data_IF_196186657011
#
_entry.id   IF_196186657011
#
_cell.length_a   1.000
_cell.length_b   1.000
_cell.length_c   1.000
_cell.angle_alpha   90.00
_cell.angle_beta   90.00
_cell.angle_gamma   90.00
#
_symmetry.space_group_name_H-M   'P 1'
#
loop_
_entity.id
_entity.type
_entity.pdbx_description
1 polymer ?
#
# COMPACT_ATOMS: atom_id res chain seq x y z
N UNK A 1 -33.07 -0.86 -0.46
CA UNK A 1 -32.44 -1.61 0.60
C UNK A 1 -30.37 -0.30 0.18
N UNK A 2 -29.85 0.00 -0.70
CA UNK A 2 -29.17 0.96 -0.98
C UNK A 2 -29.03 2.38 0.03
N UNK A 3 -30.15 2.45 -0.16
CA UNK A 3 -30.58 4.14 0.30
C UNK A 3 -30.48 4.15 1.67
N UNK A 4 -31.05 3.00 2.36
CA UNK A 4 -30.78 2.51 4.05
C UNK A 4 -28.98 2.69 4.06
N UNK A 5 -28.50 1.66 3.60
CA UNK A 5 -27.18 1.62 3.55
C UNK A 5 -26.45 2.54 3.76
N UNK A 6 -26.70 3.55 2.66
CA UNK A 6 -25.95 4.86 2.56
C UNK A 6 -26.31 6.15 4.19
N UNK A 7 -27.60 5.99 3.92
CA UNK A 7 -28.26 6.48 5.69
C UNK A 7 -26.64 6.34 6.91
N UNK A 8 -27.17 4.82 6.81
CA UNK A 8 -25.94 4.20 7.85
C UNK A 8 -24.12 4.78 7.61
N UNK A 9 -23.86 4.90 6.51
CA UNK A 9 -22.45 5.41 5.81
C UNK A 9 -22.38 6.57 6.42
N UNK A 10 -23.50 7.94 6.39
CA UNK A 10 -23.16 9.34 6.63
C UNK A 10 -23.21 9.15 8.24
N UNK A 11 -24.46 8.59 8.63
CA UNK A 11 -24.79 8.83 10.21
C UNK A 11 -24.01 8.11 11.39
N UNK A 12 -23.13 6.69 10.73
CA UNK A 12 -22.67 6.21 11.67
C UNK A 12 -21.07 5.97 11.10
N UNK A 13 -21.23 4.97 9.99
CA UNK A 13 -19.93 4.79 9.51
C UNK A 13 -18.76 5.70 9.18
N UNK A 14 -18.94 7.05 8.43
CA UNK A 14 -17.99 7.79 8.31
C UNK A 14 -17.68 8.55 9.80
N UNK A 15 -18.66 9.11 10.63
CA UNK A 15 -18.44 9.71 11.98
C UNK A 15 -17.15 8.86 12.82
N UNK A 16 -17.68 7.51 12.87
CA UNK A 16 -16.84 6.78 13.51
C UNK A 16 -15.34 6.20 13.31
N UNK A 17 -15.29 6.36 11.43
CA UNK A 17 -13.89 5.56 11.06
C UNK A 17 -13.22 7.50 11.19
N UNK A 18 -13.98 8.80 11.15
CA UNK A 18 -13.20 9.84 11.20
C UNK A 18 -12.74 9.62 12.57
N UNK A 19 -13.10 9.95 13.66
CA UNK A 19 -13.01 9.59 15.05
C UNK A 19 -11.86 8.61 15.09
N UNK A 20 -12.15 6.91 14.49
CA UNK A 20 -10.85 6.23 14.90
C UNK A 20 -9.91 6.65 14.83
N UNK A 21 -9.56 7.28 13.17
CA UNK A 21 -8.41 7.20 12.50
C UNK A 21 -7.96 8.78 13.04
N UNK A 22 -8.69 10.01 13.58
CA UNK A 22 -7.81 10.94 14.59
C UNK A 22 -7.37 10.34 15.57
N UNK A 23 -7.71 9.04 16.54
CA UNK A 23 -7.18 8.79 17.81
C UNK A 23 -5.88 7.79 17.08
N UNK A 24 -5.62 6.98 16.13
CA UNK A 24 -4.82 5.99 15.19
C UNK A 24 -3.73 7.13 14.93
N UNK A 25 -3.82 8.31 14.49
CA UNK A 25 -2.96 9.59 14.74
C UNK A 25 -2.01 9.70 15.62
N UNK A 26 -2.52 9.77 16.34
CA UNK A 26 -1.96 9.94 17.89
C UNK A 26 -1.27 8.58 18.29
N UNK A 27 -1.17 7.59 17.71
CA UNK A 27 -0.99 5.99 18.18
C UNK A 27 0.09 5.79 17.80
N UNK A 28 1.08 5.58 19.30
CA UNK A 28 2.52 5.32 18.88
C UNK A 28 3.25 4.34 18.32
N UNK A 29 2.07 3.38 17.98
CA UNK A 29 2.58 2.38 16.54
C UNK A 29 2.83 3.39 15.52
N UNK A 30 2.22 5.00 15.07
CA UNK A 30 2.80 5.62 13.81
C UNK A 30 4.29 6.19 14.44
N UNK A 31 5.43 5.99 15.05
CA UNK A 31 6.43 6.33 15.17
C UNK A 31 7.86 5.94 14.47
N UNK A 32 8.34 6.77 13.81
CA UNK A 32 8.90 6.50 12.90
C UNK A 32 10.42 5.68 13.19
N UNK A 33 10.72 6.27 14.56
CA UNK A 33 12.01 5.19 15.20
C UNK A 33 11.83 4.01 15.32
N UNK A 34 10.47 3.62 15.41
CA UNK A 34 10.19 1.85 15.67
C UNK A 34 10.26 1.30 14.01
N UNK A 35 10.25 2.11 12.95
CA UNK A 35 11.02 1.46 12.10
C UNK A 35 12.17 1.19 11.09
N UNK A 36 12.48 2.29 11.71
CA UNK A 36 14.33 2.41 11.73
C UNK A 36 15.31 0.86 12.18
N UNK A 37 14.68 0.51 13.64
CA UNK A 37 15.08 -0.72 14.56
C UNK A 37 15.13 -1.83 13.61
N UNK A 38 14.19 -2.32 12.20
CA UNK A 38 14.26 -3.40 11.49
C UNK A 38 15.22 -3.17 10.34
N UNK A 39 16.21 -2.04 10.05
CA UNK A 39 17.38 -2.82 9.15
C UNK A 39 18.35 -2.88 10.07
N UNK A 40 18.34 -4.49 10.25
CA UNK A 40 19.64 -5.14 10.14
C UNK A 40 20.49 -5.03 9.30
N UNK A 41 21.61 -4.49 10.13
CA UNK A 41 23.37 -4.34 9.43
C UNK A 41 22.87 -6.15 8.66
N UNK A 42 23.60 -6.14 7.78
CA UNK A 42 23.45 -7.29 6.62
C UNK A 42 24.92 -7.43 7.07
N UNK A 43 24.85 -8.86 8.22
CA UNK A 43 26.48 -9.29 8.47
C UNK A 43 26.86 -9.49 7.88
N UNK A 44 27.02 -8.76 6.50
CA UNK A 44 27.86 -8.97 5.46
C UNK A 44 29.66 -9.34 6.01
N UNK A 45 29.56 -10.96 6.71
CA UNK A 45 31.40 -11.70 6.70
C UNK A 45 32.09 -10.90 5.99
N UNK A 46 32.84 -10.23 5.85
CA UNK A 46 34.17 -9.48 5.02
C UNK A 46 34.40 -10.79 4.31
N UNK A 47 34.11 -11.44 3.65
CA UNK A 47 35.20 -12.84 2.70
C UNK A 47 35.97 -11.37 1.81
N UNK A 48 37.01 -11.18 2.00
CA UNK A 48 37.76 -10.17 1.18
C UNK A 48 38.46 -10.95 0.36
N UNK A 49 38.31 -11.83 -0.19
CA UNK A 49 38.53 -12.99 -1.60
C UNK A 49 37.20 -13.13 -2.36
N UNK A 50 37.40 -12.23 -3.32
CA UNK A 50 36.90 -12.84 -5.00
C UNK A 50 36.40 -11.51 -5.30
N UNK A 51 37.09 -11.00 -6.04
CA UNK A 51 36.62 -9.73 -7.07
C UNK A 51 37.30 -10.71 -8.61
N UNK A 52 35.90 -11.07 -8.87
CA UNK A 52 36.05 -11.58 -10.14
C UNK A 52 35.43 -10.73 -11.39
N UNK A 53 35.76 -10.06 -12.22
CA UNK A 53 34.71 -9.78 -13.28
C UNK A 53 33.79 -9.78 -13.84
N UNK A 54 33.23 -9.01 -14.16
CA UNK A 54 31.64 -9.19 -14.75
C UNK A 54 32.26 -9.81 -16.29
N UNK A 55 32.58 -10.99 -16.64
CA UNK A 55 32.48 -11.85 -17.94
C UNK A 55 30.77 -12.32 -18.59
N UNK A 56 30.81 -12.19 -20.00
CA UNK A 56 29.61 -12.02 -20.16
C UNK A 56 29.46 -13.68 -20.92
N UNK A 57 28.51 -14.63 -20.00
CA UNK A 57 27.14 -15.34 -20.75
C UNK A 57 28.40 -16.90 -20.76
N UNK A 58 28.46 -17.78 -19.92
CA UNK A 58 28.10 -19.26 -20.28
C UNK A 58 27.91 -20.04 -18.84
N UNK A 59 26.99 -20.81 -18.40
CA UNK A 59 27.42 -21.87 -17.40
C UNK A 59 25.87 -23.07 -17.96
N UNK A 60 26.25 -24.34 -18.32
CA UNK A 60 27.06 -25.30 -17.95
C UNK A 60 26.85 -25.77 -16.15
N UNK A 61 25.85 -26.54 -15.69
CA UNK A 61 26.10 -27.47 -14.73
C UNK A 61 27.59 -27.38 -13.99
N UNK A 62 28.43 -26.89 -13.15
CA UNK A 62 29.38 -27.53 -12.10
C UNK A 62 29.15 -26.78 -11.12
N UNK A 63 28.73 -27.74 -9.72
CA UNK A 63 28.79 -27.45 -8.31
C UNK A 63 28.59 -26.08 -7.69
N UNK A 64 27.65 -25.33 -7.85
CA UNK A 64 28.28 -24.06 -6.71
C UNK A 64 28.30 -24.51 -5.17
N UNK A 65 28.93 -24.42 -4.56
CA UNK A 65 28.62 -24.41 -2.79
C UNK A 65 27.64 -23.67 -2.72
N UNK A 66 26.30 -24.10 -2.06
CA UNK A 66 25.71 -23.42 -1.37
C UNK A 66 25.44 -22.78 -0.27
N UNK A 67 26.02 -21.47 -0.70
CA UNK A 67 25.97 -20.29 0.55
C UNK A 67 24.88 -20.25 1.29
N UNK A 68 24.58 -20.37 2.31
CA UNK A 68 23.71 -20.47 3.07
C UNK A 68 23.19 -19.43 3.45
N UNK A 69 21.96 -18.41 3.16
CA UNK A 69 22.06 -17.32 3.02
C UNK A 69 21.04 -16.90 4.23
N UNK A 70 21.49 -15.75 4.97
CA UNK A 70 20.50 -15.42 6.14
C UNK A 70 19.13 -15.50 5.72
N UNK A 71 18.28 -16.03 6.33
CA UNK A 71 16.56 -15.56 6.58
C UNK A 71 16.32 -14.26 6.60
N UNK A 72 16.20 -13.10 5.86
CA UNK A 72 16.10 -11.77 6.05
C UNK A 72 14.19 -11.65 5.66
N UNK A 73 13.84 -11.60 7.27
CA UNK A 73 12.59 -11.38 7.43
C UNK A 73 12.27 -9.96 7.01
N UNK A 74 10.63 -9.08 7.19
CA UNK A 74 9.95 -8.39 6.84
C UNK A 74 10.32 -7.56 8.82
N UNK A 75 10.29 -6.22 8.71
CA UNK A 75 10.04 -5.47 9.90
C UNK A 75 8.95 -5.79 10.06
N UNK A 76 8.72 -6.14 11.93
CA UNK A 76 7.47 -6.28 12.51
C UNK A 76 6.83 -5.24 12.42
N UNK A 77 7.42 -4.04 12.52
CA UNK A 77 6.04 -2.79 12.60
C UNK A 77 5.26 -2.59 11.82
N UNK A 78 6.38 -2.47 10.23
CA UNK A 78 6.04 -2.67 9.02
C UNK A 78 4.40 -3.61 8.95
N UNK A 79 4.94 -4.86 9.13
CA UNK A 79 3.63 -5.60 9.11
C UNK A 79 2.84 -5.19 10.40
N UNK A 80 2.82 -4.66 11.15
CA UNK A 80 1.85 -4.22 12.09
C UNK A 80 0.84 -3.04 11.53
N UNK A 81 1.67 -2.31 10.84
CA UNK A 81 0.95 -0.98 10.39
C UNK A 81 0.24 -1.21 9.20
N UNK A 82 0.78 -2.60 7.99
CA UNK A 82 -0.12 -2.40 7.26
C UNK A 82 -1.55 -3.34 7.54
N UNK A 83 -1.42 -4.52 9.33
CA UNK A 83 -2.03 -5.04 9.27
C UNK A 83 -3.52 -4.07 9.76
N UNK A 84 -3.37 -2.94 10.36
CA UNK A 84 -4.20 -1.88 10.34
C UNK A 84 -4.34 -1.04 9.42
N UNK A 85 -4.02 -0.63 8.12
CA UNK A 85 -3.89 0.25 7.40
C UNK A 85 -4.80 -0.55 6.14
N UNK A 86 -4.02 -1.32 5.92
CA UNK A 86 -5.49 -1.92 4.47
C UNK A 86 -6.68 -2.83 4.55
N UNK A 87 -7.37 -3.07 5.73
CA UNK A 87 -8.90 -3.23 6.05
C UNK A 87 -9.15 -1.89 6.37
N UNK A 88 -8.64 -0.61 6.56
CA UNK A 88 -9.38 0.50 6.32
C UNK A 88 -9.51 1.24 4.95
N UNK A 89 -8.40 0.84 4.05
CA UNK A 89 -8.70 1.31 2.85
C UNK A 89 -9.40 0.59 1.89
N UNK A 90 -9.38 -0.83 1.94
CA UNK A 90 -10.45 -1.24 1.45
C UNK A 90 -11.66 -1.04 2.04
N UNK A 91 -11.92 -1.04 3.04
CA UNK A 91 -13.61 -0.39 3.76
C UNK A 91 -13.80 1.20 3.46
N UNK A 92 -12.80 1.47 2.40
CA UNK A 92 -13.32 3.20 1.87
C UNK A 92 -13.04 2.97 0.72
N UNK A 93 -12.72 1.83 -0.06
CA UNK A 93 -13.12 1.82 -1.18
C UNK A 93 -14.87 0.88 -1.43
N UNK A 94 -15.32 0.36 -0.79
CA UNK A 94 -16.51 -0.75 -0.53
C UNK A 94 -17.41 0.77 -0.60
N UNK A 95 -16.81 1.82 0.26
CA UNK A 95 -17.79 2.68 0.97
C UNK A 95 -17.92 3.74 -0.25
N UNK A 96 -17.00 4.50 -0.99
CA UNK A 96 -17.25 5.02 -2.35
C UNK A 96 -17.87 4.07 -3.04
N UNK A 97 -17.50 3.09 -3.64
CA UNK A 97 -18.54 2.23 -4.55
C UNK A 97 -20.03 2.37 -4.34
N UNK A 98 -20.29 1.76 -2.83
CA UNK A 98 -22.11 2.07 -2.92
C UNK A 98 -22.06 3.43 -2.56
N UNK A 99 -21.42 4.31 -2.29
CA UNK A 99 -21.56 5.85 -2.98
C UNK A 99 -22.12 6.12 -4.39
N UNK A 100 -21.15 5.85 -5.19
CA UNK A 100 -20.91 5.99 -6.67
C UNK A 100 -22.60 5.59 -7.00
N UNK A 101 -22.48 4.25 -6.52
CA UNK A 101 -24.04 3.67 -7.42
C UNK A 101 -24.65 4.02 -6.86
N UNK A 102 -24.92 4.54 -5.17
CA UNK A 102 -26.19 5.63 -5.32
C UNK A 102 -26.29 6.63 -5.37
N UNK A 103 -25.37 7.77 -5.92
CA UNK A 103 -25.60 8.93 -6.85
C UNK A 103 -26.14 8.94 -8.49
N UNK A 104 -25.46 7.45 -8.83
CA UNK A 104 -26.15 7.20 -10.19
C UNK A 104 -27.26 6.73 -10.14
N UNK A 105 -27.73 5.92 -9.66
CA UNK A 105 -29.05 5.77 -9.35
C UNK A 105 -30.39 6.95 -8.87
N UNK A 106 -29.73 7.93 -8.55
CA UNK A 106 -30.79 9.45 -8.02
C UNK A 106 -30.65 10.27 -9.98
N UNK A 107 -29.30 9.84 -10.62
CA UNK A 107 -29.38 11.27 -11.44
C UNK A 107 -30.94 10.98 -12.58
N UNK A 108 -31.42 11.51 -12.88
CA UNK A 108 -32.91 11.26 -13.44
C UNK A 108 -32.42 11.06 -14.96
N UNK A 109 -33.55 11.24 -15.96
CA UNK A 109 -33.50 11.23 -17.31
C UNK A 109 -33.38 12.79 -17.62
N UNK A 110 -32.22 12.40 -18.88
CA UNK A 110 -31.87 13.52 -19.52
C UNK A 110 -33.49 14.39 -20.20
N UNK A 111 -33.56 15.41 -19.44
CA UNK A 111 -34.63 16.51 -20.20
C UNK A 111 -34.18 18.09 -20.48
N UNK A 112 -34.66 18.39 -21.27
CA UNK A 112 -34.37 20.09 -21.91
C UNK A 112 -34.32 20.81 -20.84
N UNK A 113 -33.50 21.33 -20.32
CA UNK A 113 -33.62 22.08 -19.44
C UNK A 113 -33.21 21.74 -17.27
N UNK A 114 -33.19 22.88 -16.32
CA UNK A 114 -32.88 22.26 -14.93
C UNK A 114 -31.69 21.35 -15.04
N UNK A 115 -30.97 21.02 -15.37
CA UNK A 115 -29.68 20.50 -15.14
C UNK A 115 -29.02 20.86 -14.29
N UNK A 116 -29.24 22.07 -13.44
CA UNK A 116 -28.06 22.20 -12.13
C UNK A 116 -28.47 21.27 -11.38
N UNK A 117 -29.13 20.85 -10.55
CA UNK A 117 -29.15 19.55 -9.93
C UNK A 117 -28.23 18.36 -9.94
N UNK A 118 -28.32 18.38 -11.39
CA UNK A 118 -27.80 17.05 -12.20
C UNK A 118 -26.09 17.41 -12.06
N UNK A 119 -25.61 18.52 -12.67
CA UNK A 119 -24.64 19.27 -12.63
C UNK A 119 -24.03 18.93 -11.26
N UNK A 120 -24.50 18.92 -10.27
CA UNK A 120 -24.01 18.75 -8.79
C UNK A 120 -23.72 17.28 -8.60
N UNK A 121 -24.57 16.72 -9.05
CA UNK A 121 -24.58 15.08 -8.46
C UNK A 121 -23.55 14.49 -9.73
N UNK A 122 -23.03 15.06 -11.11
CA UNK A 122 -22.21 14.83 -11.84
C UNK A 122 -20.86 15.08 -11.01
N UNK A 123 -20.46 16.38 -10.10
CA UNK A 123 -19.24 16.82 -9.91
C UNK A 123 -19.15 16.17 -8.71
N UNK A 124 -20.16 15.73 -7.60
CA UNK A 124 -19.95 15.06 -6.34
C UNK A 124 -19.65 13.60 -6.77
N UNK A 125 -19.97 12.68 -8.11
CA UNK A 125 -19.83 11.62 -8.23
C UNK A 125 -18.07 11.50 -8.82
N UNK A 126 -17.95 12.47 -9.61
CA UNK A 126 -16.49 12.57 -9.66
C UNK A 126 -15.45 12.19 -8.80
N UNK A 127 -15.94 13.38 -7.62
CA UNK A 127 -14.92 13.27 -6.52
C UNK A 127 -15.33 12.11 -5.68
N UNK A 128 -16.12 11.39 -4.98
CA UNK A 128 -16.03 9.93 -4.58
C UNK A 128 -15.11 9.16 -5.40
N UNK A 129 -15.23 9.30 -7.29
CA UNK A 129 -14.32 8.48 -7.99
C UNK A 129 -13.00 8.39 -7.92
N UNK A 130 -12.32 10.10 -7.40
CA UNK A 130 -11.15 10.64 -6.88
C UNK A 130 -10.59 9.86 -5.55
N UNK A 131 -11.79 10.09 -5.13
CA UNK A 131 -11.08 9.33 -3.56
C UNK A 131 -11.10 7.93 -3.66
N UNK A 132 -11.76 7.08 -4.18
CA UNK A 132 -11.19 5.73 -4.86
C UNK A 132 -10.23 5.10 -5.31
N UNK A 133 -10.36 6.04 -6.46
CA UNK A 133 -9.00 6.19 -7.24
C UNK A 133 -7.46 5.97 -6.11
N UNK A 134 -7.30 6.91 -5.12
CA UNK A 134 -6.54 7.43 -4.52
C UNK A 134 -6.31 6.35 -3.53
N UNK A 135 -7.46 6.18 -2.38
CA UNK A 135 -7.34 4.86 -1.78
C UNK A 135 -6.92 3.82 -2.96
N UNK A 136 -6.96 3.19 -3.75
CA UNK A 136 -6.68 1.77 -4.82
C UNK A 136 -5.35 2.46 -4.86
N UNK A 137 -4.63 3.54 -5.14
CA UNK A 137 -3.33 3.78 -4.97
C UNK A 137 -2.36 3.75 -4.10
N UNK A 138 -2.87 4.05 -3.16
CA UNK A 138 -2.32 3.35 -1.04
C UNK A 138 -2.61 2.07 -1.55
N UNK A 139 -3.58 1.26 -1.70
CA UNK A 139 -3.58 0.27 -1.50
C UNK A 139 -2.94 -0.86 -2.33
N UNK A 140 -2.08 -0.27 -3.97
CA UNK A 140 -0.90 -0.82 -4.58
C UNK A 140 0.80 -0.86 -3.65
N UNK A 141 0.62 0.35 -3.33
CA UNK A 141 2.24 0.16 -2.59
C UNK A 141 2.34 -0.56 -1.65
N UNK A 142 1.37 -1.09 -1.09
CA UNK A 142 1.82 -2.46 0.26
C UNK A 142 2.17 -3.33 -0.78
N UNK A 143 2.49 -4.01 -1.29
CA UNK A 143 2.38 -5.13 -2.05
C UNK A 143 4.35 -4.31 -3.02
N UNK A 144 4.13 -3.20 -3.82
CA UNK A 144 5.10 -2.89 -4.11
C UNK A 144 6.34 -2.23 -3.06
N UNK A 145 6.00 -2.23 -1.84
CA UNK A 145 7.16 -1.63 -0.73
C UNK A 145 7.67 -3.89 -0.63
N UNK A 146 7.03 -3.88 -0.67
CA UNK A 146 7.69 -5.41 -0.37
C UNK A 146 8.38 -6.10 -1.65
N UNK A 147 7.94 -5.81 -2.56
CA UNK A 147 8.73 -5.98 -4.01
C UNK A 147 10.37 -5.07 -4.49
N UNK A 148 9.81 -4.36 -3.84
CA UNK A 148 11.26 -3.29 -3.71
C UNK A 148 12.01 -3.77 -2.37
N UNK A 149 11.68 -3.74 -1.75
CA UNK A 149 12.93 -4.22 -0.74
C UNK A 149 13.80 -5.60 -0.75
N UNK A 150 12.83 -6.23 -1.59
CA UNK A 150 12.67 -7.99 -1.72
C UNK A 150 14.34 -7.67 -3.15
N UNK A 151 14.02 -7.18 -3.86
CA UNK A 151 15.45 -6.43 -5.19
C UNK A 151 16.44 -5.70 -4.62
N UNK A 152 16.27 -5.10 -3.51
CA UNK A 152 17.10 -4.37 -2.84
C UNK A 152 18.37 -5.45 -1.81
N UNK A 153 17.25 -5.92 -0.98
CA UNK A 153 18.02 -7.15 -0.61
C UNK A 153 18.71 -8.24 -1.48
N UNK A 154 18.10 -8.31 -2.60
CA UNK A 154 19.13 -9.96 -3.60
C UNK A 154 20.05 -9.00 -3.80
N UNK A 155 20.15 -7.80 -3.85
CA UNK A 155 21.68 -6.76 -4.67
C UNK A 155 22.69 -6.71 -3.48
N UNK A 156 22.30 -6.36 -2.31
CA UNK A 156 22.88 -6.34 -1.37
C UNK A 156 23.62 -8.13 -0.69
N UNK A 157 23.24 -9.07 -1.17
CA UNK A 157 23.52 -10.39 -0.78
C UNK A 157 24.80 -10.48 -2.36
N UNK A 158 24.11 -10.52 -3.12
CA UNK A 158 25.01 -10.48 -4.84
C UNK A 158 26.25 -9.29 -4.51
N UNK A 159 26.04 -8.45 -3.43
CA UNK A 159 27.29 -7.39 -4.24
C UNK A 159 27.74 -6.81 -2.60
N UNK A 160 27.93 -7.75 -1.74
CA UNK A 160 28.47 -7.03 -0.61
C UNK A 160 29.49 -5.73 -0.13
N UNK A 161 30.32 -6.00 -0.95
CA UNK A 161 31.20 -4.39 -0.89
C UNK A 161 30.44 -3.10 -2.07
N UNK A 162 29.11 -2.96 -1.99
CA UNK A 162 28.28 -2.11 -2.38
C UNK A 162 27.61 -1.41 -1.36
N UNK A 163 27.94 -0.14 -0.54
CA UNK A 163 27.09 0.07 0.23
C UNK A 163 25.90 1.17 0.18
N UNK A 164 25.73 1.82 -0.97
CA UNK A 164 24.73 2.85 -1.17
C UNK A 164 23.30 2.23 -1.80
N UNK A 165 22.60 0.82 -1.67
CA UNK A 165 21.57 0.61 -2.40
C UNK A 165 20.33 0.86 -1.68
#
# INVERSE_FOLDING_TARGET
>A
KITQEVDVIFNKTIPDKIKWLMQLEQDSRFDLNRVNQGMTDIDTKENDDLISEPSAKKRTLSGEKKQETPMISSSKAIIELNAILKPELQSLLSTCLKLQVWIQLLIPKIEDGNNFGVSVQEALLEEVGRVQQDAGSYLDQFPRFHANRAKIVSKMIKYPTIVCY
#
